data_IF_455188107930
#
_entry.id   IF_455188107930
#
_cell.length_a   1.000
_cell.length_b   1.000
_cell.length_c   1.000
_cell.angle_alpha   90.00
_cell.angle_beta   90.00
_cell.angle_gamma   90.00
#
_symmetry.space_group_name_H-M   'P 1'
#
loop_
_entity.id
_entity.type
_entity.pdbx_description
1 polymer ?
#
# COMPACT_ATOMS: atom_id res chain seq x y z
N UNK A 1 -15.28 -17.84 -18.86
CA UNK A 1 -15.41 -17.93 -20.50
C UNK A 1 -16.59 -17.42 -21.33
N UNK A 2 -16.77 -16.39 -22.52
CA UNK A 2 -17.21 -16.90 -23.15
C UNK A 2 -17.93 -17.38 -24.13
N UNK A 3 -18.96 -17.45 -24.30
CA UNK A 3 -19.53 -18.77 -25.20
C UNK A 3 -19.27 -18.55 -26.44
N UNK A 4 -19.03 -19.70 -27.12
CA UNK A 4 -18.89 -19.97 -28.54
C UNK A 4 -19.55 -18.59 -29.78
N UNK A 5 -21.11 -18.88 -29.59
CA UNK A 5 -21.94 -18.57 -30.10
C UNK A 5 -22.06 -16.90 -29.84
N UNK A 6 -21.62 -16.23 -28.75
CA UNK A 6 -21.22 -14.93 -28.58
C UNK A 6 -20.31 -14.59 -29.35
N UNK A 7 -18.99 -15.20 -28.96
CA UNK A 7 -17.83 -15.13 -30.04
C UNK A 7 -18.01 -14.98 -31.54
N UNK A 8 -18.94 -15.95 -31.84
CA UNK A 8 -19.28 -16.22 -33.57
C UNK A 8 -19.89 -14.36 -33.52
N UNK A 9 -20.87 -14.01 -33.15
CA UNK A 9 -21.53 -13.19 -33.36
C UNK A 9 -21.04 -11.57 -33.44
N UNK A 10 -20.08 -11.68 -32.35
CA UNK A 10 -19.15 -10.12 -32.07
C UNK A 10 -18.39 -10.77 -33.00
N UNK A 11 -17.70 -11.77 -33.72
CA UNK A 11 -16.35 -11.48 -34.84
C UNK A 11 -17.04 -10.88 -35.66
N UNK A 12 -18.28 -11.25 -36.31
CA UNK A 12 -19.65 -11.36 -37.56
C UNK A 12 -20.13 -9.77 -37.58
N UNK A 13 -20.26 -9.00 -36.67
CA UNK A 13 -20.15 -7.39 -36.12
C UNK A 13 -19.46 -6.93 -36.11
N UNK A 14 -17.89 -7.83 -36.66
CA UNK A 14 -16.74 -6.40 -35.67
C UNK A 14 -17.02 -5.63 -34.94
N UNK A 15 -16.93 -6.25 -33.99
CA UNK A 15 -16.97 -5.50 -32.63
C UNK A 15 -15.50 -4.92 -31.72
N UNK A 16 -15.43 -3.97 -32.14
CA UNK A 16 -14.27 -3.55 -31.19
C UNK A 16 -14.50 -3.54 -30.00
N UNK A 17 -14.95 -3.32 -29.10
CA UNK A 17 -15.45 -3.50 -27.53
C UNK A 17 -14.53 -4.76 -27.10
N UNK A 18 -14.73 -5.96 -28.15
CA UNK A 18 -13.57 -7.43 -27.79
C UNK A 18 -12.58 -7.55 -28.30
N UNK A 19 -11.90 -6.67 -28.76
CA UNK A 19 -10.54 -6.79 -28.81
C UNK A 19 -10.03 -6.79 -27.45
N UNK A 20 -8.96 -7.99 -27.62
CA UNK A 20 -8.31 -8.41 -26.30
C UNK A 20 -9.06 -9.64 -25.84
N UNK A 21 -10.59 -9.75 -25.62
CA UNK A 21 -11.07 -10.68 -25.14
C UNK A 21 -10.95 -12.24 -25.69
N UNK A 22 -10.84 -12.16 -27.27
CA UNK A 22 -10.38 -13.34 -27.75
C UNK A 22 -10.10 -12.92 -29.15
N UNK A 23 -9.19 -13.74 -29.68
CA UNK A 23 -8.48 -13.84 -30.74
C UNK A 23 -9.66 -15.11 -32.03
N UNK A 24 -9.89 -14.11 -33.31
CA UNK A 24 -10.45 -15.14 -34.17
C UNK A 24 -9.34 -16.19 -35.20
N UNK A 25 -8.99 -16.94 -35.00
CA UNK A 25 -8.18 -17.89 -36.07
C UNK A 25 -8.83 -18.72 -37.13
N UNK A 26 -8.56 -18.39 -38.15
CA UNK A 26 -9.45 -18.95 -39.57
C UNK A 26 -8.55 -19.92 -40.03
N UNK A 27 -9.12 -21.09 -39.80
CA UNK A 27 -8.53 -22.48 -40.21
C UNK A 27 -8.02 -22.93 -41.52
N UNK A 28 -8.54 -22.01 -42.68
CA UNK A 28 -8.59 -22.54 -43.85
C UNK A 28 -7.57 -21.15 -44.91
N UNK A 29 -7.29 -20.36 -43.94
CA UNK A 29 -6.13 -19.31 -44.27
C UNK A 29 -4.90 -19.36 -43.45
N UNK A 30 -5.06 -19.91 -42.44
CA UNK A 30 -3.83 -20.01 -41.19
C UNK A 30 -4.16 -18.72 -40.93
N UNK A 31 -4.56 -17.91 -40.59
CA UNK A 31 -4.40 -16.51 -40.10
C UNK A 31 -5.34 -16.46 -39.08
N UNK A 32 -4.65 -15.45 -37.99
CA UNK A 32 -5.97 -14.76 -36.75
C UNK A 32 -5.91 -13.40 -36.70
N UNK A 33 -6.85 -13.18 -36.02
CA UNK A 33 -7.25 -11.72 -36.77
C UNK A 33 -8.45 -11.23 -34.82
N UNK A 34 -8.39 -10.02 -35.03
CA UNK A 34 -8.56 -9.35 -33.84
C UNK A 34 -10.28 -9.43 -34.16
N UNK A 35 -11.46 -9.49 -32.94
CA UNK A 35 -12.89 -9.17 -33.59
C UNK A 35 -13.65 -8.06 -34.14
N UNK A 36 -12.72 -7.42 -33.96
CA UNK A 36 -12.69 -5.84 -35.07
C UNK A 36 -12.68 -5.95 -36.54
N UNK A 37 -12.09 -6.92 -36.79
CA UNK A 37 -11.20 -7.24 -38.40
C UNK A 37 -12.15 -6.85 -39.27
N UNK A 38 -12.01 -5.82 -40.00
CA UNK A 38 -12.46 -5.59 -41.29
C UNK A 38 -12.31 -6.46 -42.47
N UNK A 39 -11.98 -7.28 -42.77
CA UNK A 39 -11.50 -8.51 -43.70
C UNK A 39 -13.35 -9.31 -43.87
N UNK A 40 -12.68 -10.17 -45.32
CA UNK A 40 -14.37 -10.86 -45.18
C UNK A 40 -14.23 -12.12 -43.91
N UNK A 41 -15.90 -11.60 -43.39
CA UNK A 41 -15.76 -12.64 -42.81
C UNK A 41 -15.90 -14.15 -43.04
N UNK A 42 -15.15 -15.01 -42.20
CA UNK A 42 -14.81 -16.52 -42.67
C UNK A 42 -16.23 -17.27 -41.89
N UNK A 43 -16.55 -18.52 -42.39
CA UNK A 43 -17.78 -18.74 -42.25
C UNK A 43 -17.48 -19.37 -40.72
N UNK A 44 -18.82 -19.76 -39.96
CA UNK A 44 -17.82 -19.68 -38.54
C UNK A 44 -18.03 -21.49 -37.96
N UNK A 45 -17.73 -22.11 -39.27
CA UNK A 45 -17.47 -23.64 -39.50
C UNK A 45 -15.72 -23.90 -39.69
N UNK A 46 -15.33 -22.27 -40.44
CA UNK A 46 -13.91 -22.64 -39.97
C UNK A 46 -13.10 -21.78 -39.38
N UNK A 47 -13.81 -21.31 -37.86
CA UNK A 47 -13.25 -20.35 -37.20
C UNK A 47 -13.31 -21.58 -35.80
N UNK A 48 -11.85 -21.31 -35.39
CA UNK A 48 -11.17 -21.47 -33.89
C UNK A 48 -11.38 -20.19 -33.10
N UNK A 49 -11.79 -20.30 -32.03
CA UNK A 49 -11.05 -18.82 -30.74
C UNK A 49 -10.25 -19.48 -30.06
N UNK A 50 -9.05 -18.49 -29.52
CA UNK A 50 -7.99 -18.31 -29.06
C UNK A 50 -8.13 -16.91 -27.40
N UNK A 51 -7.71 -17.68 -26.60
CA UNK A 51 -7.37 -16.57 -25.72
C UNK A 51 -5.81 -15.70 -25.67
N UNK A 52 -5.20 -15.79 -26.50
CA UNK A 52 -4.05 -15.49 -26.38
C UNK A 52 -3.07 -15.95 -27.96
N UNK A 53 -2.37 -14.29 -28.18
CA UNK A 53 -1.42 -14.87 -29.36
C UNK A 53 -0.81 -15.73 -29.33
N UNK A 54 -0.05 -16.21 -28.33
CA UNK A 54 0.70 -17.21 -28.17
C UNK A 54 0.32 -18.77 -28.61
N UNK A 55 -1.09 -19.20 -27.90
CA UNK A 55 -1.65 -19.71 -28.37
C UNK A 55 -2.50 -20.18 -29.72
N UNK A 56 -2.63 -19.16 -30.29
CA UNK A 56 -2.86 -19.08 -31.83
C UNK A 56 -1.80 -19.25 -32.82
N UNK A 57 -0.43 -19.11 -31.94
CA UNK A 57 0.65 -18.93 -33.01
C UNK A 57 1.07 -20.47 -32.87
N UNK A 58 0.82 -21.37 -31.81
CA UNK A 58 1.15 -23.09 -31.13
C UNK A 58 0.56 -23.32 -32.33
N UNK A 59 -1.16 -22.76 -32.21
CA UNK A 59 -1.89 -23.68 -32.93
C UNK A 59 -1.54 -23.19 -34.71
N UNK A 60 -0.31 -23.00 -35.39
CA UNK A 60 0.14 -22.44 -36.31
C UNK A 60 -0.72 -21.53 -37.34
N UNK A 61 -1.05 -20.67 -36.49
CA UNK A 61 -1.34 -19.60 -37.44
C UNK A 61 -0.75 -17.97 -37.03
N UNK A 62 -1.16 -17.59 -38.63
CA UNK A 62 -0.43 -16.45 -38.66
C UNK A 62 -0.91 -15.09 -38.31
N UNK A 63 -0.27 -13.78 -37.95
CA UNK A 63 -1.40 -12.40 -37.73
C UNK A 63 -1.58 -12.21 -38.77
N UNK A 64 -2.82 -11.81 -38.54
CA UNK A 64 -3.59 -10.62 -39.74
C UNK A 64 -2.59 -9.57 -40.44
N UNK A 65 -2.76 -9.24 -41.49
CA UNK A 65 -1.79 -8.12 -41.78
C UNK A 65 -2.93 -6.58 -41.74
N UNK A 66 -4.26 -7.19 -42.12
CA UNK A 66 -5.30 -5.36 -42.43
C UNK A 66 -5.96 -5.79 -40.52
N UNK A 67 -5.69 -6.30 -39.89
CA UNK A 67 -6.28 -5.35 -38.15
C UNK A 67 -4.87 -5.97 -37.36
N UNK A 68 -3.75 -6.29 -37.50
CA UNK A 68 -2.75 -6.46 -36.79
C UNK A 68 -2.86 -6.85 -35.66
N UNK A 69 -3.37 -8.02 -34.96
CA UNK A 69 -3.47 -8.33 -34.18
C UNK A 69 -1.74 -8.46 -33.00
N UNK A 70 -1.20 -8.44 -33.72
CA UNK A 70 0.17 -8.83 -32.63
C UNK A 70 0.43 -6.78 -32.38
N UNK A 71 0.46 -5.97 -33.31
CA UNK A 71 0.51 -4.60 -32.98
C UNK A 71 -0.30 -4.19 -31.89
N UNK A 72 -1.55 -4.80 -31.83
CA UNK A 72 -2.60 -4.69 -31.04
C UNK A 72 -1.94 -5.04 -28.94
N UNK A 73 -1.51 -6.26 -29.35
CA UNK A 73 -1.25 -6.51 -28.05
C UNK A 73 0.12 -6.23 -27.65
N UNK A 74 1.27 -6.09 -28.13
CA UNK A 74 2.40 -5.06 -28.13
C UNK A 74 2.26 -4.06 -27.55
N UNK A 75 1.13 -3.05 -28.29
CA UNK A 75 0.64 -2.07 -26.91
C UNK A 75 0.09 -2.04 -25.72
N UNK A 76 -0.93 -3.48 -25.65
CA UNK A 76 -1.87 -3.49 -24.26
C UNK A 76 -1.26 -4.52 -23.57
N UNK A 77 -0.74 -3.70 -22.06
CA UNK A 77 0.50 -4.46 -21.21
C UNK A 77 -0.92 -4.68 -20.10
N UNK A 78 -1.33 -6.31 -20.36
CA UNK A 78 -2.30 -6.30 -19.41
C UNK A 78 -2.05 -6.93 -17.70
N UNK A 79 -0.74 -6.31 -17.40
CA UNK A 79 -0.55 -6.36 -16.00
C UNK A 79 -0.31 -4.80 -15.70
N UNK A 80 -0.45 -3.76 -16.83
CA UNK A 80 -0.57 -2.76 -16.66
C UNK A 80 -1.91 -2.05 -16.62
N UNK A 81 -2.88 -2.38 -17.27
CA UNK A 81 -4.56 -2.43 -17.45
C UNK A 81 -4.47 -3.19 -15.63
N UNK A 82 -4.20 -4.31 -15.02
CA UNK A 82 -4.62 -5.20 -14.29
C UNK A 82 -4.21 -3.53 -12.95
N UNK A 83 -2.77 -3.64 -12.86
CA UNK A 83 -2.21 -2.53 -11.88
C UNK A 83 -3.02 -1.71 -11.70
N UNK A 84 -3.10 -0.76 -12.83
CA UNK A 84 -4.18 0.66 -12.88
C UNK A 84 -5.41 0.41 -11.90
N UNK A 85 -6.03 -0.70 -12.99
CA UNK A 85 -7.07 -1.46 -11.83
C UNK A 85 -7.13 -1.32 -10.67
N UNK A 86 -6.17 -1.91 -10.09
CA UNK A 86 -5.98 -2.11 -8.53
C UNK A 86 -5.52 -0.61 -7.49
N UNK A 87 -4.33 -0.14 -8.34
CA UNK A 87 -4.83 1.28 -8.26
C UNK A 87 -5.50 1.94 -7.65
N UNK A 88 -6.72 2.25 -8.61
CA UNK A 88 -8.04 3.17 -8.60
C UNK A 88 -8.94 2.46 -7.68
N UNK A 89 -9.16 0.72 -7.14
CA UNK A 89 -9.31 0.36 -6.32
C UNK A 89 -8.89 0.49 -4.60
N UNK A 90 -7.65 0.81 -4.82
CA UNK A 90 -6.95 1.61 -3.73
C UNK A 90 -7.16 2.73 -2.99
N UNK A 91 -6.92 3.57 -4.11
CA UNK A 91 -7.48 5.08 -3.76
C UNK A 91 -8.72 5.15 -3.73
N UNK A 92 -9.86 4.27 -4.14
CA UNK A 92 -11.14 4.60 -4.15
C UNK A 92 -11.43 3.89 -2.42
N UNK A 93 -10.91 3.10 -1.97
CA UNK A 93 -10.87 2.30 -0.71
C UNK A 93 -10.67 3.62 0.35
N UNK A 94 -9.17 4.42 -0.16
CA UNK A 94 -8.88 5.55 0.97
C UNK A 94 -9.99 6.54 1.16
N UNK A 95 -10.09 6.76 -0.45
CA UNK A 95 -11.67 8.02 -0.18
C UNK A 95 -12.66 8.14 0.37
N UNK A 96 -13.38 6.52 0.60
CA UNK A 96 -13.86 5.89 1.00
C UNK A 96 -14.17 6.28 2.58
N UNK A 97 -13.12 5.64 3.21
CA UNK A 97 -12.83 5.78 4.48
C UNK A 97 -12.16 7.32 4.98
N UNK A 98 -11.16 7.68 4.27
CA UNK A 98 -10.84 9.38 4.81
C UNK A 98 -11.80 10.42 3.91
N UNK A 99 -13.13 10.69 4.60
CA UNK A 99 -14.19 11.22 4.11
C UNK A 99 -14.06 12.81 4.64
N UNK A 100 -14.77 13.68 4.01
CA UNK A 100 -14.37 15.21 4.63
C UNK A 100 -15.08 15.44 5.76
N UNK A 101 -15.71 14.59 6.83
CA UNK A 101 -15.38 15.14 7.90
C UNK A 101 -14.24 14.67 8.57
N UNK A 102 -13.66 13.73 8.74
CA UNK A 102 -12.11 13.66 8.94
C UNK A 102 -11.29 14.51 8.19
N UNK A 103 -11.23 15.14 6.81
CA UNK A 103 -10.53 16.19 5.89
C UNK A 103 -11.06 17.40 7.32
N UNK A 104 -11.54 17.85 7.60
CA UNK A 104 -12.22 18.90 8.33
C UNK A 104 -11.73 18.49 9.62
N UNK A 105 -11.70 17.19 10.52
CA UNK A 105 -11.12 17.76 11.79
C UNK A 105 -9.41 17.55 11.55
N UNK A 106 -9.14 17.19 10.47
CA UNK A 106 -7.29 17.73 10.41
C UNK A 106 -6.94 18.73 10.24
N UNK A 107 -7.93 19.61 9.19
CA UNK A 107 -7.81 21.20 9.01
C UNK A 107 -7.83 22.21 10.44
N UNK A 108 -8.84 21.38 10.87
CA UNK A 108 -9.36 22.50 12.35
C UNK A 108 -7.87 22.09 13.46
N UNK A 109 -6.77 21.00 13.28
CA UNK A 109 -6.01 21.00 13.54
C UNK A 109 -4.58 21.29 13.27
N UNK A 110 -4.85 22.17 11.90
CA UNK A 110 -3.66 22.85 11.08
C UNK A 110 -3.06 21.46 9.99
N UNK A 111 -3.88 20.39 10.23
CA UNK A 111 -2.85 19.24 8.96
C UNK A 111 -3.35 19.99 8.02
N UNK A 112 -2.86 19.57 7.04
CA UNK A 112 -2.29 19.06 5.76
C UNK A 112 -3.12 17.64 5.45
N UNK A 113 -3.64 17.12 4.06
CA UNK A 113 -3.87 15.97 4.42
C UNK A 113 -2.74 15.01 4.07
N UNK A 114 -1.63 15.59 3.66
CA UNK A 114 -0.13 14.79 3.45
C UNK A 114 0.04 14.67 5.07
N UNK A 115 -0.13 15.60 6.06
CA UNK A 115 0.35 15.65 7.28
C UNK A 115 -0.28 14.55 7.79
N UNK A 116 -1.69 14.38 7.90
CA UNK A 116 -2.22 14.02 8.92
C UNK A 116 -2.47 12.32 8.45
N UNK A 117 -2.33 12.09 7.00
CA UNK A 117 -1.34 10.88 6.45
C UNK A 117 -0.33 10.38 6.85
N UNK A 118 0.48 10.91 6.98
CA UNK A 118 1.90 10.95 7.43
C UNK A 118 1.90 10.64 9.03
N UNK A 119 0.84 11.43 9.94
CA UNK A 119 0.76 10.70 11.35
C UNK A 119 -0.23 9.73 11.79
N UNK A 120 -1.26 9.68 10.86
CA UNK A 120 -1.82 8.37 10.88
C UNK A 120 -1.05 6.79 10.25
N UNK A 121 0.06 7.03 9.39
CA UNK A 121 0.86 6.10 9.55
C UNK A 121 2.17 6.19 10.34
N UNK A 122 2.25 6.93 11.22
CA UNK A 122 3.04 6.78 12.53
C UNK A 122 2.20 5.62 13.40
N UNK A 123 1.14 6.18 13.35
CA UNK A 123 0.12 5.82 14.77
C UNK A 123 0.05 4.04 14.21
N UNK A 124 0.01 4.14 13.21
CA UNK A 124 -0.71 2.57 12.48
C UNK A 124 0.37 1.66 13.24
N UNK A 125 1.68 2.14 12.90
CA UNK A 125 2.37 1.24 12.95
C UNK A 125 3.62 1.34 14.60
N UNK A 126 3.04 2.33 15.71
CA UNK A 126 3.04 2.37 17.25
C UNK A 126 2.44 0.85 17.92
N UNK A 127 1.22 1.32 17.32
CA UNK A 127 -0.46 0.37 18.39
C UNK A 127 -0.65 -0.35 17.49
N UNK A 128 -0.96 -1.49 17.84
CA UNK A 128 -1.96 -3.06 17.81
C UNK A 128 -2.93 -2.61 18.43
N UNK A 129 -3.09 -2.04 19.35
CA UNK A 129 -4.19 -1.87 20.07
C UNK A 129 -5.49 -0.16 19.52
N UNK A 130 -6.44 -0.94 19.47
CA UNK A 130 -7.33 0.18 19.12
C UNK A 130 -7.82 1.04 19.90
N UNK A 131 -7.54 1.29 21.30
CA UNK A 131 -8.07 2.21 22.49
C UNK A 131 -6.60 3.13 22.79
N UNK A 132 -5.25 2.53 22.31
CA UNK A 132 -4.40 3.64 22.39
C UNK A 132 -3.78 4.36 21.00
N UNK A 133 -4.56 4.12 20.05
CA UNK A 133 -4.42 5.05 19.27
C UNK A 133 -4.69 6.45 19.00
N UNK A 134 -5.86 6.70 19.89
CA UNK A 134 -5.57 8.43 19.93
C UNK A 134 -4.88 8.92 20.92
N UNK A 135 -4.78 8.24 21.80
CA UNK A 135 -3.15 8.47 22.54
C UNK A 135 -2.04 8.78 22.16
N UNK A 136 -1.75 7.93 21.41
CA UNK A 136 -0.12 8.14 20.72
C UNK A 136 -0.29 9.05 19.39
N UNK A 137 -1.75 9.38 19.23
CA UNK A 137 -1.54 10.53 18.12
C UNK A 137 -1.75 11.76 18.81
N UNK A 138 -2.21 11.70 19.91
CA UNK A 138 -2.18 13.48 20.97
C UNK A 138 -0.98 13.53 21.51
N UNK A 139 0.36 12.09 21.80
CA UNK A 139 1.66 12.78 22.59
C UNK A 139 2.02 12.91 20.97
N UNK A 140 2.59 12.44 19.75
CA UNK A 140 2.95 13.08 18.49
C UNK A 140 2.53 14.50 17.74
N UNK A 141 1.01 14.81 18.19
CA UNK A 141 0.67 16.16 17.88
C UNK A 141 1.02 17.05 19.12
N UNK A 142 1.35 16.56 20.20
CA UNK A 142 1.85 17.41 21.35
C UNK A 142 3.03 17.35 21.09
N UNK A 143 4.11 16.68 21.00
CA UNK A 143 5.54 16.88 20.14
C UNK A 143 5.44 17.56 19.07
N UNK A 144 4.75 17.66 18.15
CA UNK A 144 4.76 18.73 17.03
C UNK A 144 4.39 20.00 17.24
N UNK A 145 3.44 20.27 18.31
CA UNK A 145 2.93 21.60 18.87
C UNK A 145 4.26 22.07 19.34
N UNK A 146 5.04 21.44 20.39
CA UNK A 146 5.72 22.18 20.94
C UNK A 146 7.52 21.78 20.11
N UNK A 147 7.61 21.43 18.92
CA UNK A 147 9.02 21.04 18.19
C UNK A 147 10.03 20.19 18.42
N UNK A 148 9.31 19.35 19.27
CA UNK A 148 9.89 17.81 20.37
C UNK A 148 10.31 17.49 18.98
N UNK A 149 11.51 15.99 18.67
CA UNK A 149 11.16 15.27 17.97
C UNK A 149 10.16 14.21 17.98
N UNK A 150 9.47 13.21 17.20
CA UNK A 150 9.31 12.37 17.59
C UNK A 150 9.33 11.39 17.81
N UNK A 151 10.66 10.67 17.32
CA UNK A 151 11.29 9.69 17.73
C UNK A 151 11.09 8.55 17.29
N UNK A 152 10.23 8.24 16.38
CA UNK A 152 9.39 7.09 15.87
C UNK A 152 10.12 6.07 15.46
N UNK A 153 10.82 5.06 16.02
CA UNK A 153 11.56 3.70 15.27
C UNK A 153 11.20 3.42 14.24
N UNK A 154 9.70 3.52 13.61
CA UNK A 154 9.53 2.95 12.40
C UNK A 154 9.45 4.16 11.25
N UNK A 155 9.93 4.94 11.54
CA UNK A 155 10.15 6.08 10.45
C UNK A 155 11.73 5.99 10.28
N UNK A 156 12.72 5.59 10.94
CA UNK A 156 14.19 5.33 10.63
C UNK A 156 14.63 3.63 9.88
N UNK A 157 13.81 3.22 10.47
CA UNK A 157 13.24 1.56 9.55
C UNK A 157 12.49 1.75 8.33
N UNK A 158 11.88 2.94 7.79
CA UNK A 158 11.01 3.21 6.07
C UNK A 158 12.27 3.44 5.38
N UNK A 159 12.83 4.69 6.38
CA UNK A 159 14.57 4.56 5.81
C UNK A 159 16.07 3.94 5.24
N UNK A 160 16.11 2.99 6.69
CA UNK A 160 16.95 1.95 6.16
C UNK A 160 16.41 0.84 4.81
N UNK A 161 14.95 0.60 5.18
CA UNK A 161 14.35 -0.46 4.23
C UNK A 161 14.74 -0.16 2.67
N UNK A 162 13.93 1.56 2.59
CA UNK A 162 14.45 2.46 1.19
C UNK A 162 15.77 2.39 0.70
N UNK A 163 16.78 2.08 1.53
CA UNK A 163 18.28 2.11 1.11
C UNK A 163 19.05 0.71 1.35
N UNK A 164 18.36 -0.58 1.14
CA UNK A 164 18.76 -2.06 1.39
C UNK A 164 19.36 -2.02 2.44
N UNK A 165 19.20 -1.70 4.14
CA UNK A 165 20.55 -1.50 4.67
C UNK A 165 20.07 -2.30 6.04
N UNK A 166 18.64 -2.30 6.32
CA UNK A 166 17.91 -3.16 7.05
C UNK A 166 17.71 -4.03 7.09
N UNK A 167 18.55 -4.83 8.38
CA UNK A 167 18.51 -6.52 8.39
C UNK A 167 17.92 -7.13 9.17
N UNK A 168 16.30 -6.54 9.54
CA UNK A 168 15.56 -6.84 10.97
C UNK A 168 15.79 -6.04 12.30
N UNK A 169 17.41 -5.96 12.71
CA UNK A 169 17.21 -5.31 13.67
C UNK A 169 17.82 -3.78 13.59
N UNK A 170 17.29 -3.03 14.41
CA UNK A 170 17.69 -1.21 14.93
C UNK A 170 18.67 -1.27 16.08
N UNK A 171 19.99 -1.13 15.12
CA UNK A 171 21.09 -0.82 15.95
C UNK A 171 21.46 0.65 16.34
N UNK A 172 21.72 1.22 17.63
CA UNK A 172 22.11 2.41 17.53
C UNK A 172 22.87 3.50 16.51
N UNK A 173 23.70 2.89 15.51
CA UNK A 173 23.89 3.36 14.45
C UNK A 173 22.96 3.39 13.34
N UNK A 174 22.33 2.73 13.13
CA UNK A 174 20.78 3.01 12.40
C UNK A 174 20.01 4.23 12.94
N UNK A 175 20.00 4.20 14.09
CA UNK A 175 19.06 5.39 14.67
C UNK A 175 19.93 6.85 14.48
N UNK A 176 21.18 6.63 13.71
CA UNK A 176 21.56 8.29 13.33
C UNK A 176 21.51 8.17 12.12
N UNK A 177 20.97 7.38 10.94
CA UNK A 177 21.30 7.49 9.66
C UNK A 177 20.45 8.58 8.40
N UNK A 178 21.27 9.00 7.79
CA UNK A 178 21.02 10.44 7.40
C UNK A 178 19.53 10.22 6.56
N UNK A 179 19.12 10.59 7.04
CA UNK A 179 17.14 11.02 5.86
C UNK A 179 16.72 11.70 6.84
N UNK A 180 15.55 12.18 5.75
CA UNK A 180 14.99 13.66 5.88
C UNK A 180 13.23 12.42 6.89
N UNK A 181 13.21 10.82 6.51
CA UNK A 181 12.36 10.11 7.20
C UNK A 181 12.80 10.09 8.81
N UNK A 182 13.99 10.34 8.96
CA UNK A 182 14.34 9.57 10.37
C UNK A 182 14.23 11.08 11.35
N UNK A 183 13.17 10.83 12.35
CA UNK A 183 12.46 11.60 12.84
C UNK A 183 13.25 11.63 14.57
N UNK A 184 14.36 11.70 14.50
CA UNK A 184 15.47 11.72 15.80
C UNK A 184 16.56 12.82 15.21
N UNK A 185 16.23 12.81 13.90
CA UNK A 185 17.51 13.71 13.36
C UNK A 185 16.35 15.30 13.06
N UNK A 186 15.85 14.90 12.59
CA UNK A 186 14.67 16.02 11.54
C UNK A 186 13.24 16.21 12.70
N UNK A 187 13.41 17.15 13.26
CA UNK A 187 12.27 17.83 14.01
C UNK A 187 10.71 17.57 12.85
N UNK A 188 9.48 17.13 13.44
CA UNK A 188 8.56 17.53 12.48
C UNK A 188 8.14 16.08 12.10
N UNK A 189 7.16 16.28 11.06
CA UNK A 189 6.98 15.07 9.83
C UNK A 189 7.80 14.93 9.14
N UNK A 190 7.55 13.38 8.69
CA UNK A 190 8.70 13.14 7.55
C UNK A 190 7.88 13.48 6.18
N UNK A 191 8.70 13.30 5.64
CA UNK A 191 8.03 14.13 4.29
C UNK A 191 7.11 13.40 3.39
N UNK A 192 6.56 11.98 3.53
CA UNK A 192 5.52 11.82 3.44
C UNK A 192 4.99 10.42 4.38
N UNK A 193 3.71 9.21 4.24
CA UNK A 193 3.40 8.41 5.01
C UNK A 193 4.87 7.49 4.86
N UNK A 194 4.76 6.13 5.94
CA UNK A 194 5.76 5.53 5.94
C UNK A 194 4.87 3.69 6.06
N UNK A 195 3.78 3.95 5.40
CA UNK A 195 2.76 3.25 5.97
C UNK A 195 1.40 3.16 5.07
N UNK A 196 0.46 2.28 5.02
CA UNK A 196 -1.02 2.43 4.05
C UNK A 196 -1.64 2.47 5.78
N UNK A 197 -2.27 3.76 6.41
CA UNK A 197 -2.77 3.40 7.58
C UNK A 197 -4.27 3.31 7.62
N UNK A 198 -4.82 2.54 8.33
CA UNK A 198 -6.23 1.89 8.79
C UNK A 198 -6.91 2.96 8.60
N UNK A 199 -8.31 2.58 8.70
CA UNK A 199 -9.62 3.66 9.70
C UNK A 199 -9.41 4.24 10.84
N UNK A 200 -9.26 3.71 11.44
CA UNK A 200 -9.09 3.82 13.18
C UNK A 200 -7.78 4.38 12.98
N UNK A 201 -6.78 4.55 12.60
CA UNK A 201 -5.30 5.26 12.47
C UNK A 201 -5.42 6.44 12.13
N UNK A 202 -6.70 6.90 10.79
CA UNK A 202 -7.08 7.91 10.65
C UNK A 202 -7.57 8.59 11.03
N UNK A 203 -8.97 7.81 12.03
CA UNK A 203 -9.58 8.82 12.69
C UNK A 203 -8.93 9.51 14.13
N UNK A 204 -7.74 8.75 14.76
CA UNK A 204 -7.26 9.23 15.70
C UNK A 204 -6.43 10.35 15.05
N UNK A 205 -5.49 9.70 13.84
CA UNK A 205 -4.66 11.55 13.70
C UNK A 205 -5.22 12.56 13.48
N UNK A 206 -6.69 12.27 12.92
CA UNK A 206 -7.99 13.24 12.72
C UNK A 206 -8.38 14.14 13.73
N UNK A 207 -8.48 12.97 14.96
CA UNK A 207 -9.15 13.64 16.21
C UNK A 207 -8.46 12.96 17.51
N UNK A 208 -7.35 13.54 17.53
CA UNK A 208 -6.05 12.64 18.83
C UNK A 208 -7.20 13.17 20.10
N UNK A 209 -6.70 12.63 20.89
CA UNK A 209 -6.78 12.41 22.54
C UNK A 209 -6.67 13.70 23.18
N UNK A 210 -6.81 14.20 23.20
CA UNK A 210 -7.10 15.75 24.61
C UNK A 210 -5.78 15.26 25.65
N UNK A 211 -5.08 15.67 26.03
CA UNK A 211 -3.94 15.56 27.03
C UNK A 211 -2.20 16.35 26.70
N UNK A 212 -1.68 16.08 27.58
CA UNK A 212 -0.58 16.70 27.75
C UNK A 212 0.66 15.53 28.16
N UNK A 213 0.06 14.01 27.86
CA UNK A 213 1.35 13.23 27.64
C UNK A 213 2.33 13.46 26.54
N UNK A 214 3.79 13.35 26.77
CA UNK A 214 4.97 13.88 25.62
C UNK A 214 5.47 11.98 25.53
N UNK A 215 5.52 11.58 25.77
CA UNK A 215 6.37 9.91 26.00
C UNK A 215 5.08 8.86 26.02
N UNK A 216 5.84 7.88 25.58
CA UNK A 216 5.11 6.93 26.08
C UNK A 216 6.11 5.43 25.78
N UNK A 217 6.02 4.14 26.89
CA UNK A 217 6.76 3.16 26.21
C UNK A 217 5.95 1.65 26.58
N UNK A 218 6.11 1.16 25.80
CA UNK A 218 5.88 -0.70 25.79
C UNK A 218 6.26 -1.10 27.13
N UNK A 219 4.53 -1.81 27.48
CA UNK A 219 4.91 -2.87 28.70
C UNK A 219 5.03 -4.21 28.41
N UNK A 220 5.74 -4.81 26.80
CA UNK A 220 6.11 -5.55 26.57
C UNK A 220 4.47 -6.69 26.57
N UNK A 221 3.31 -6.36 26.89
CA UNK A 221 2.22 -7.18 26.31
C UNK A 221 1.33 -6.26 25.51
N UNK A 222 2.09 -6.07 24.49
CA UNK A 222 1.50 -4.93 23.52
C UNK A 222 0.51 -4.42 24.23
N UNK A 223 0.64 -3.25 25.15
CA UNK A 223 0.02 -2.54 25.80
C UNK A 223 1.54 -1.24 25.75
N UNK A 224 1.37 0.29 26.41
CA UNK A 224 1.90 0.72 26.17
C UNK A 224 1.79 1.61 28.09
N UNK A 225 2.68 2.36 28.19
CA UNK A 225 2.74 3.55 29.78
C UNK A 225 2.85 4.86 28.79
N UNK A 226 1.93 5.47 29.17
CA UNK A 226 1.96 6.76 29.05
C UNK A 226 2.51 8.06 29.82
N UNK A 227 3.55 8.94 29.44
CA UNK A 227 3.96 9.51 30.71
C UNK A 227 4.49 11.10 30.49
N UNK A 228 3.89 12.29 31.03
CA UNK A 228 4.32 13.66 30.58
C UNK A 228 5.34 14.32 30.65
N UNK A 229 6.35 13.89 31.90
CA UNK A 229 7.44 14.18 31.98
C UNK A 229 8.77 13.30 31.33
N UNK A 230 9.95 13.45 31.52
CA UNK A 230 10.97 12.74 30.96
C UNK A 230 11.69 11.80 32.28
N UNK A 231 11.46 12.15 33.55
CA UNK A 231 11.71 11.23 34.55
C UNK A 231 10.69 10.14 34.75
N UNK A 232 9.29 10.70 34.55
CA UNK A 232 8.40 9.64 34.41
C UNK A 232 8.31 8.79 33.80
N UNK A 233 8.77 9.10 32.39
CA UNK A 233 9.33 8.00 31.17
C UNK A 233 10.54 7.45 32.13
N UNK A 234 11.32 7.52 32.37
CA UNK A 234 12.68 7.23 32.74
C UNK A 234 12.12 5.84 33.96
N UNK A 235 11.06 6.14 34.90
CA UNK A 235 11.02 5.46 35.60
C UNK A 235 9.90 4.11 34.96
N UNK A 236 9.06 4.51 34.21
CA UNK A 236 8.67 3.66 33.30
C UNK A 236 9.43 2.34 32.41
N UNK A 237 10.44 3.16 31.80
CA UNK A 237 11.60 2.36 31.04
C UNK A 237 12.25 1.65 31.66
N UNK A 238 13.33 1.82 33.12
CA UNK A 238 13.36 1.38 33.80
C UNK A 238 12.41 -0.19 34.53
N UNK A 239 11.37 -0.11 34.56
CA UNK A 239 10.28 -0.87 35.18
C UNK A 239 9.93 -2.03 34.23
N UNK A 240 9.72 -1.18 32.59
CA UNK A 240 8.94 -1.95 31.51
C UNK A 240 9.89 -2.93 30.48
N UNK A 241 11.07 -2.46 30.68
CA UNK A 241 11.86 -2.61 29.93
C UNK A 241 13.22 -3.59 30.62
N UNK A 242 13.85 -2.36 31.32
CA UNK A 242 15.13 -3.24 32.13
C UNK A 242 15.11 -3.98 33.02
N UNK A 243 14.13 -3.93 33.71
CA UNK A 243 13.45 -5.12 35.04
C UNK A 243 13.39 -5.82 34.23
N UNK A 244 12.03 -5.90 33.01
CA UNK A 244 11.90 -7.32 32.88
C UNK A 244 12.73 -8.28 31.99
N UNK A 245 13.91 -7.31 31.06
CA UNK A 245 14.41 -8.31 30.63
C UNK A 245 15.69 -8.81 31.36
N UNK A 246 16.41 -8.17 32.92
CA UNK A 246 17.27 -8.73 33.17
C UNK A 246 16.65 -9.60 34.62
N UNK A 247 15.54 -9.79 34.64
CA UNK A 247 14.49 -10.85 35.33
C UNK A 247 14.28 -12.27 33.89
N UNK A 248 14.44 -11.82 32.88
CA UNK A 248 13.97 -13.04 31.67
C UNK A 248 15.58 -13.54 31.75
N UNK A 249 16.77 -12.46 31.45
CA UNK A 249 17.54 -13.55 31.49
C UNK A 249 18.55 -14.08 32.91
N UNK A 250 17.60 -13.65 34.10
CA UNK A 250 18.07 -14.43 35.33
C UNK A 250 17.13 -15.89 35.15
N UNK A 251 16.28 -15.63 34.78
CA UNK A 251 15.16 -16.56 34.56
C UNK A 251 15.22 -17.83 33.33
N UNK A 252 16.42 -17.66 32.65
CA UNK A 252 17.14 -18.57 31.43
C UNK A 252 15.95 -18.13 30.45
N UNK A 253 15.12 -17.43 30.55
CA UNK A 253 14.14 -17.05 29.04
C UNK A 253 14.60 -16.57 27.58
N UNK A 254 16.15 -15.98 27.93
CA UNK A 254 16.23 -15.25 27.02
C UNK A 254 17.79 -15.68 25.90
N UNK A 255 17.15 -17.13 25.54
CA UNK A 255 17.91 -17.70 24.18
C UNK A 255 17.48 -17.89 23.40
N UNK A 256 17.29 -16.59 22.25
CA UNK A 256 17.30 -16.79 20.97
C UNK A 256 17.83 -15.41 20.18
#
# INVERSE_FOLDING_TARGET
MLARDTMIDRMLASDRAYDGRFLTGVLTTGIYCLPSCRARKPKPDNVRFFPTVEEARKAGLRPCKRCRPDDYYARRDPDRELVESLVERMVGGFRRVFTEELREAARAQGFTVRQVVSLAALVEKETARPEERPIVAGVYRQRLRIGMPLQADPTVIFALVAAGRFDGNLTREGLQFDSPYNTYRYPGLPPGPIAAPGRGSLEAAARPADGDYLYFVSRNDGSHVFARTLDEHNRNVFRYQVKCFRDKRANGQDRR
#
